data_IF_281141417302
#
_entry.id   IF_281141417302
#
_cell.length_a   1.000
_cell.length_b   1.000
_cell.length_c   1.000
_cell.angle_alpha   90.00
_cell.angle_beta   90.00
_cell.angle_gamma   90.00
#
_symmetry.space_group_name_H-M   'P 1'
#
loop_
_entity.id
_entity.type
_entity.pdbx_description
1 polymer ?
#
# COMPACT_ATOMS: atom_id res chain seq x y z
N UNK A 1 -7.26 17.76 -4.10
CA UNK A 1 -5.35 16.48 -4.70
C UNK A 1 -6.10 15.63 -5.01
N UNK A 2 -6.21 15.40 -6.03
CA UNK A 2 -6.56 14.03 -7.30
C UNK A 2 -5.44 13.06 -6.95
N UNK A 3 -6.02 11.66 -6.63
CA UNK A 3 -4.82 10.81 -6.72
C UNK A 3 -4.95 9.61 -7.79
N UNK A 4 -4.41 9.48 -8.29
CA UNK A 4 -4.95 8.36 -9.67
C UNK A 4 -4.81 6.68 -8.81
N UNK A 5 -5.61 5.83 -8.87
CA UNK A 5 -6.01 4.84 -7.91
C UNK A 5 -4.61 3.86 -8.31
N UNK A 6 -4.24 3.91 -9.42
CA UNK A 6 -3.43 3.40 -10.25
C UNK A 6 -1.81 3.28 -9.52
N UNK A 7 -1.54 4.68 -9.48
CA UNK A 7 -0.81 5.46 -8.95
C UNK A 7 -0.17 4.59 -7.22
N UNK A 8 -1.75 4.37 -6.49
CA UNK A 8 -1.75 4.22 -5.06
C UNK A 8 -1.06 2.31 -5.14
N UNK A 9 -1.78 1.71 -5.75
CA UNK A 9 -1.50 0.38 -6.46
C UNK A 9 -0.19 -0.10 -6.60
N UNK A 10 0.82 0.77 -7.53
CA UNK A 10 1.98 0.82 -8.02
C UNK A 10 3.08 1.27 -6.66
N UNK A 11 2.71 2.13 -5.78
CA UNK A 11 3.40 2.31 -4.69
C UNK A 11 3.14 1.87 -3.74
N UNK A 12 1.92 0.94 -3.56
CA UNK A 12 1.68 -0.33 -2.39
C UNK A 12 2.94 -1.28 -2.92
N UNK A 13 2.81 -1.99 -4.43
CA UNK A 13 3.34 -3.01 -4.98
C UNK A 13 5.16 -3.00 -4.52
N UNK A 14 5.42 -1.32 -4.56
CA UNK A 14 6.63 -1.21 -4.82
C UNK A 14 7.15 -1.25 -3.04
N UNK A 15 6.51 -0.43 -2.64
CA UNK A 15 6.97 -0.63 -0.97
C UNK A 15 6.78 -1.96 -0.33
N UNK A 16 6.12 -2.88 -0.75
CA UNK A 16 5.58 -4.57 -0.32
C UNK A 16 7.16 -4.69 -0.69
N UNK A 17 7.39 -4.77 -1.97
CA UNK A 17 8.95 -4.83 -2.30
C UNK A 17 9.77 -5.00 -1.79
N UNK A 18 10.29 -3.65 -1.41
CA UNK A 18 10.95 -2.99 -0.49
C UNK A 18 10.94 -3.51 0.91
N UNK A 19 10.15 -3.24 2.05
CA UNK A 19 9.82 -4.33 2.82
C UNK A 19 10.10 -6.00 3.43
N UNK A 20 9.93 -6.10 1.95
CA UNK A 20 10.12 -7.45 1.30
C UNK A 20 11.66 -7.92 1.74
N UNK A 21 12.36 -7.20 0.71
CA UNK A 21 13.57 -7.17 0.93
C UNK A 21 14.82 -6.61 1.67
N UNK A 22 14.10 -5.77 2.62
CA UNK A 22 15.07 -5.43 3.83
C UNK A 22 14.46 -6.43 5.48
N UNK A 23 12.89 -7.01 4.88
CA UNK A 23 13.18 -8.41 6.01
C UNK A 23 14.10 -9.10 5.75
N UNK A 24 14.48 -9.95 4.20
CA UNK A 24 14.85 -10.35 3.95
C UNK A 24 16.92 -10.64 4.30
N UNK A 25 17.05 -9.28 3.69
CA UNK A 25 18.64 -8.81 4.25
C UNK A 25 18.86 -8.61 5.78
N UNK A 26 17.93 -8.45 6.53
CA UNK A 26 17.88 -8.67 7.76
C UNK A 26 18.19 -9.88 8.61
N UNK A 27 17.36 -11.49 7.97
CA UNK A 27 17.19 -12.37 8.09
C UNK A 27 18.93 -13.00 7.68
N UNK A 28 19.39 -12.45 7.05
CA UNK A 28 21.04 -13.13 6.27
C UNK A 28 21.82 -11.85 6.82
N UNK A 29 22.02 -10.81 7.92
CA UNK A 29 22.85 -10.29 8.11
C UNK A 29 22.87 -10.54 9.97
N UNK A 30 21.92 -11.29 10.30
CA UNK A 30 21.79 -12.16 12.35
C UNK A 30 22.71 -12.83 12.06
N UNK A 31 22.20 -14.19 11.10
CA UNK A 31 23.55 -15.46 11.78
C UNK A 31 25.03 -14.81 11.22
N UNK A 32 25.59 -13.87 10.27
CA UNK A 32 27.08 -13.78 10.27
C UNK A 32 27.06 -12.78 11.29
N UNK A 33 26.36 -12.37 11.76
CA UNK A 33 26.92 -11.52 12.96
C UNK A 33 27.10 -12.24 14.69
N UNK A 34 26.00 -13.26 14.44
CA UNK A 34 26.28 -14.78 15.39
C UNK A 34 27.71 -15.15 15.83
N UNK A 35 27.69 -15.51 14.55
CA UNK A 35 29.00 -16.01 14.21
C UNK A 35 30.25 -15.47 14.40
N UNK A 36 30.22 -14.20 14.02
CA UNK A 36 31.16 -12.73 13.93
C UNK A 36 31.33 -13.08 15.79
N UNK A 37 30.32 -12.82 16.69
CA UNK A 37 30.34 -13.09 18.18
C UNK A 37 30.90 -14.44 18.24
N UNK A 38 30.59 -15.58 17.90
CA UNK A 38 31.42 -16.95 18.80
C UNK A 38 32.27 -16.99 17.96
N UNK A 39 33.02 -16.04 17.28
CA UNK A 39 34.43 -15.87 16.69
C UNK A 39 35.34 -14.74 17.68
N UNK A 40 34.66 -14.37 18.12
CA UNK A 40 35.76 -13.55 19.24
C UNK A 40 36.27 -14.13 20.66
N UNK A 41 35.69 -15.11 20.87
CA UNK A 41 36.57 -15.88 21.77
C UNK A 41 36.09 -15.46 23.35
N UNK A 42 36.90 -15.56 24.47
CA UNK A 42 36.46 -15.57 25.66
C UNK A 42 37.26 -14.86 26.51
N UNK A 43 38.20 -13.93 25.99
CA UNK A 43 38.93 -12.60 26.43
C UNK A 43 37.56 -11.69 26.91
N UNK A 44 37.37 -11.38 28.64
CA UNK A 44 36.44 -10.51 28.94
C UNK A 44 35.63 -9.58 28.71
N UNK A 45 36.36 -8.81 27.80
CA UNK A 45 36.32 -7.43 26.88
C UNK A 45 35.26 -8.16 25.77
N UNK A 46 35.71 -8.84 25.62
CA UNK A 46 35.90 -9.49 24.04
C UNK A 46 33.75 -9.97 23.95
N UNK A 47 33.44 -10.72 25.10
CA UNK A 47 32.31 -11.17 25.74
C UNK A 47 31.50 -10.28 25.89
N UNK A 48 32.10 -9.07 26.96
CA UNK A 48 31.14 -7.98 26.92
C UNK A 48 30.86 -7.31 25.87
N UNK A 49 31.71 -6.95 25.10
CA UNK A 49 31.63 -6.37 23.91
C UNK A 49 30.50 -7.08 22.79
N UNK A 50 30.43 -8.32 22.87
CA UNK A 50 29.24 -9.14 22.29
C UNK A 50 28.29 -9.53 22.88
N UNK A 51 28.13 -9.53 24.23
CA UNK A 51 26.69 -9.14 24.23
C UNK A 51 26.08 -8.09 24.71
N UNK A 52 26.73 -6.92 24.30
CA UNK A 52 26.39 -5.21 24.30
C UNK A 52 25.91 -5.70 22.98
N UNK A 53 26.61 -6.04 22.02
CA UNK A 53 26.37 -6.43 20.60
C UNK A 53 24.93 -7.09 20.03
N UNK A 54 24.90 -7.69 20.49
CA UNK A 54 23.64 -9.09 20.89
C UNK A 54 22.33 -8.00 21.06
N UNK A 55 22.49 -7.96 22.13
CA UNK A 55 21.46 -6.46 22.90
C UNK A 55 20.74 -5.45 21.67
N UNK A 56 21.67 -4.51 21.08
CA UNK A 56 21.72 -3.85 20.05
C UNK A 56 21.08 -4.27 19.30
N UNK A 57 21.48 -5.45 18.86
CA UNK A 57 20.92 -6.27 17.30
C UNK A 57 19.48 -6.70 17.99
N UNK A 58 19.15 -7.00 19.18
CA UNK A 58 17.65 -7.72 19.27
C UNK A 58 16.99 -6.35 19.63
N UNK A 59 17.07 -5.38 19.53
CA UNK A 59 16.75 -3.64 19.75
C UNK A 59 16.52 -3.13 18.15
N UNK A 60 17.63 -3.64 17.25
CA UNK A 60 17.13 -3.01 16.06
C UNK A 60 16.34 -4.18 15.42
N UNK A 61 16.28 -5.08 15.63
CA UNK A 61 15.81 -6.24 15.13
C UNK A 61 14.31 -6.12 15.39
N UNK A 62 13.57 -5.54 16.63
CA UNK A 62 12.28 -5.02 17.05
C UNK A 62 12.00 -4.11 16.44
N UNK A 63 12.58 -3.21 16.56
CA UNK A 63 12.37 -1.61 15.33
C UNK A 63 12.25 -1.87 14.08
N UNK A 64 13.16 -2.90 13.44
CA UNK A 64 12.76 -3.21 11.63
C UNK A 64 11.27 -3.98 11.64
N UNK A 65 11.01 -4.66 13.12
CA UNK A 65 9.79 -5.86 12.70
C UNK A 65 8.62 -5.03 12.97
N UNK A 66 8.99 -3.54 13.87
CA UNK A 66 7.83 -2.83 14.10
C UNK A 66 7.43 -1.56 12.91
N UNK A 67 8.48 -1.60 12.47
CA UNK A 67 8.23 -0.71 11.08
C UNK A 67 8.29 -1.27 10.19
N UNK A 68 8.02 -2.60 9.54
CA UNK A 68 7.75 -3.54 8.55
C UNK A 68 6.15 -3.83 8.77
N UNK A 69 5.61 -3.68 9.88
CA UNK A 69 4.08 -3.33 10.81
C UNK A 69 3.41 -2.92 10.43
N UNK A 70 4.46 -1.55 10.58
CA UNK A 70 3.39 0.01 10.20
C UNK A 70 2.98 -0.03 8.58
N UNK A 71 4.66 0.00 7.89
CA UNK A 71 4.31 -0.13 6.95
C UNK A 71 3.33 -0.59 6.20
N UNK A 72 3.10 -1.73 6.37
CA UNK A 72 2.49 -3.38 5.85
C UNK A 72 1.18 -2.71 5.86
N UNK A 73 0.75 -2.48 7.31
CA UNK A 73 -0.63 -1.50 7.67
C UNK A 73 -0.75 0.06 6.72
N UNK A 74 -0.14 0.66 6.39
CA UNK A 74 -0.07 1.93 5.37
C UNK A 74 -0.63 1.25 3.96
N UNK A 75 0.41 0.58 3.60
CA UNK A 75 0.42 0.02 2.27
C UNK A 75 -1.28 -0.96 1.95
N UNK A 76 -1.86 -1.73 3.28
CA UNK A 76 -3.30 -2.05 3.38
C UNK A 76 -4.54 -1.00 3.04
N UNK A 77 -4.05 0.25 3.93
CA UNK A 77 -4.71 1.23 3.58
C UNK A 77 -4.55 2.24 2.33
N UNK A 78 -3.98 1.98 1.87
CA UNK A 78 -3.42 2.82 0.44
C UNK A 78 -4.19 1.91 -0.64
N UNK A 79 -4.20 0.08 -0.40
CA UNK A 79 -4.71 -0.58 -1.26
C UNK A 79 -5.99 0.05 -1.03
N UNK A 80 -6.76 0.04 0.07
CA UNK A 80 -8.61 -0.09 0.25
C UNK A 80 -8.84 1.47 -0.18
N UNK A 81 -7.99 2.39 -0.21
CA UNK A 81 -8.46 3.84 -0.55
C UNK A 81 -8.29 3.86 -2.37
N UNK A 82 -7.36 2.99 -2.87
CA UNK A 82 -7.86 2.69 -4.52
C UNK A 82 -8.89 2.32 -4.54
N UNK A 83 -9.37 1.44 -3.65
CA UNK A 83 -10.61 0.51 -4.34
C UNK A 83 -11.28 1.44 -4.08
N UNK A 84 -11.90 2.17 -3.33
CA UNK A 84 -12.94 3.07 -2.76
C UNK A 84 -12.74 4.31 -3.99
N UNK A 85 -11.74 4.67 -4.13
CA UNK A 85 -11.69 5.64 -5.68
C UNK A 85 -12.35 5.42 -6.95
N UNK A 86 -11.68 3.86 -7.04
CA UNK A 86 -12.37 3.31 -8.29
C UNK A 86 -14.26 3.14 -8.33
N UNK A 87 -14.34 2.37 -6.97
CA UNK A 87 -15.68 2.50 -6.71
C UNK A 87 -16.78 3.95 -6.58
N UNK A 88 -16.05 4.66 -6.15
CA UNK A 88 -16.94 5.80 -6.20
C UNK A 88 -16.78 6.04 -7.99
N UNK A 89 -15.79 6.29 -8.61
CA UNK A 89 -15.74 6.44 -10.11
C UNK A 89 -16.90 5.44 -10.88
N UNK A 90 -17.27 4.01 -10.67
CA UNK A 90 -18.03 3.57 -11.19
C UNK A 90 -19.72 3.77 -10.65
N UNK A 91 -19.83 4.55 -9.73
CA UNK A 91 -21.23 5.11 -9.03
C UNK A 91 -21.48 6.35 -10.06
N UNK A 92 -20.57 7.06 -10.21
CA UNK A 92 -20.74 8.58 -10.86
C UNK A 92 -20.68 8.02 -12.31
N UNK A 93 -19.80 7.20 -12.79
CA UNK A 93 -20.65 6.87 -14.05
C UNK A 93 -21.66 6.07 -14.41
N UNK A 94 -22.10 5.29 -13.65
CA UNK A 94 -23.74 4.69 -13.30
C UNK A 94 -24.73 5.80 -13.47
N UNK A 95 -24.78 6.74 -12.35
CA UNK A 95 -25.29 7.81 -12.53
C UNK A 95 -25.40 8.69 -14.04
N UNK A 96 -24.47 8.97 -14.38
CA UNK A 96 -24.13 9.67 -15.64
C UNK A 96 -25.28 9.12 -16.87
N UNK A 97 -24.72 7.77 -16.79
CA UNK A 97 -25.81 6.68 -17.59
C UNK A 97 -26.59 7.08 -17.66
N UNK A 98 -27.73 7.09 -15.87
CA UNK A 98 -29.03 6.98 -16.14
C UNK A 98 -29.56 8.59 -16.13
N UNK A 99 -28.83 9.33 -16.24
CA UNK A 99 -28.94 10.85 -16.24
C UNK A 99 -29.42 11.08 -17.97
N UNK A 100 -27.64 10.94 -18.58
CA UNK A 100 -28.04 10.51 -20.13
C UNK A 100 -29.07 9.52 -20.80
N UNK A 101 -29.53 8.70 -20.16
CA UNK A 101 -31.20 7.87 -20.73
C UNK A 101 -32.27 8.22 -20.19
N UNK A 102 -32.22 9.35 -18.95
CA UNK A 102 -33.65 10.12 -18.79
C UNK A 102 -33.22 11.58 -19.67
N UNK A 103 -32.64 11.98 -19.84
CA UNK A 103 -32.57 13.00 -21.08
C UNK A 103 -33.01 12.54 -21.95
N UNK A 104 -32.34 11.81 -23.11
CA UNK A 104 -32.48 11.03 -24.58
C UNK A 104 -33.97 10.92 -24.21
N UNK A 105 -34.70 10.15 -23.00
CA UNK A 105 -36.22 10.03 -23.01
C UNK A 105 -36.54 11.08 -23.14
N UNK A 106 -36.53 11.98 -22.34
CA UNK A 106 -37.74 13.43 -22.38
C UNK A 106 -37.51 13.73 -23.24
N UNK A 107 -36.45 14.26 -24.04
CA UNK A 107 -35.85 15.07 -25.02
C UNK A 107 -36.93 14.63 -26.36
N UNK A 108 -37.57 13.35 -26.45
CA UNK A 108 -37.94 12.91 -27.92
C UNK A 108 -39.88 13.25 -28.12
N UNK A 109 -40.38 13.53 -27.11
CA UNK A 109 -42.04 14.27 -26.71
C UNK A 109 -42.31 15.34 -27.19
N UNK A 110 -41.04 16.81 -28.17
CA UNK A 110 -41.37 17.77 -28.01
C UNK A 110 -41.75 18.37 -29.02
N UNK A 111 -42.17 17.22 -30.39
CA UNK A 111 -42.42 17.70 -31.66
C UNK A 111 -43.40 17.97 -31.28
N UNK A 112 -43.60 19.27 -31.77
CA UNK A 112 -44.86 19.55 -32.37
C UNK A 112 -46.22 18.89 -33.80
N UNK A 113 -47.08 18.58 -33.37
CA UNK A 113 -48.22 17.78 -34.03
C UNK A 113 -48.68 18.97 -34.68
N UNK A 114 -48.73 18.92 -36.39
CA UNK A 114 -48.87 20.15 -37.16
C UNK A 114 -50.48 19.86 -37.49
N UNK A 115 -50.97 20.72 -37.70
CA UNK A 115 -52.52 21.05 -37.82
C UNK A 115 -52.69 20.04 -38.88
N UNK A 116 -53.56 19.14 -38.83
CA UNK A 116 -54.58 18.83 -39.78
C UNK A 116 -55.92 19.46 -40.20
N UNK A 117 -55.93 20.05 -41.28
CA UNK A 117 -56.53 20.95 -41.98
C UNK A 117 -57.69 20.80 -42.23
N UNK A 118 -58.61 21.64 -42.49
CA UNK A 118 -60.02 21.82 -42.88
C UNK A 118 -60.25 23.20 -43.59
#
# INVERSE_FOLDING_TARGET
MQVEPTRLVELAATSESVLRSMAQDWSTALPELAAACEGLGDAAGALAVSTSYADSLADAGEVVAALVQTLGLGVAGLVDAAQDAVRADDAVAAELERAAHHVALDGFDGGPRGPRGS
#
